data_IF_267699921967
#
_entry.id   IF_267699921967
#
_cell.length_a   1.000
_cell.length_b   1.000
_cell.length_c   1.000
_cell.angle_alpha   90.00
_cell.angle_beta   90.00
_cell.angle_gamma   90.00
#
_symmetry.space_group_name_H-M   'P 1'
#
loop_
_entity.id
_entity.type
_entity.pdbx_description
1 polymer ?
#
# COMPACT_ATOMS: atom_id res chain seq x y z
N UNK A 1 -28.47 -2.01 -33.42
CA UNK A 1 -27.28 -2.36 -33.83
C UNK A 1 -26.46 -1.37 -33.71
N UNK A 2 -26.11 -0.74 -32.66
CA UNK A 2 -25.31 -0.08 -32.57
C UNK A 2 -24.08 0.01 -31.11
N UNK A 3 -23.31 -0.36 -31.42
CA UNK A 3 -22.12 -0.71 -30.45
C UNK A 3 -21.56 0.42 -30.19
N UNK A 4 -20.94 0.25 -28.65
CA UNK A 4 -19.56 1.16 -28.38
C UNK A 4 -19.59 2.17 -27.63
N UNK A 5 -19.90 2.98 -26.70
CA UNK A 5 -19.70 4.49 -26.57
C UNK A 5 -18.84 4.92 -25.37
N UNK A 6 -17.99 3.59 -24.68
CA UNK A 6 -17.73 3.70 -23.04
C UNK A 6 -16.46 3.42 -22.88
N UNK A 7 -15.79 3.38 -23.87
CA UNK A 7 -13.79 3.14 -23.58
C UNK A 7 -13.06 4.23 -23.67
N UNK A 8 -13.97 5.58 -24.38
CA UNK A 8 -13.03 6.64 -24.68
C UNK A 8 -12.33 7.88 -23.92
N UNK A 9 -13.04 7.78 -22.71
CA UNK A 9 -12.66 8.74 -21.49
C UNK A 9 -11.69 8.11 -21.07
N UNK A 10 -11.07 7.03 -20.54
CA UNK A 10 -10.19 6.58 -20.17
C UNK A 10 -8.50 6.33 -20.75
N UNK A 11 -8.78 6.86 -21.79
CA UNK A 11 -7.64 6.83 -22.98
C UNK A 11 -7.37 8.52 -23.50
N UNK A 12 -8.09 9.19 -22.92
CA UNK A 12 -7.96 10.74 -23.28
C UNK A 12 -7.20 10.96 -22.14
N UNK A 13 -7.18 10.81 -21.01
CA UNK A 13 -6.26 11.43 -20.17
C UNK A 13 -4.85 10.65 -20.25
N UNK A 14 -4.42 9.58 -20.87
CA UNK A 14 -3.10 9.21 -21.38
C UNK A 14 -2.38 9.91 -22.78
N UNK A 15 -3.21 10.89 -23.10
CA UNK A 15 -2.51 11.19 -24.75
C UNK A 15 -2.22 12.46 -24.62
N UNK A 16 -2.97 13.47 -23.23
CA UNK A 16 -2.88 14.98 -23.44
C UNK A 16 -1.68 15.95 -22.48
N UNK A 17 -0.56 14.65 -22.25
CA UNK A 17 0.59 14.71 -22.11
C UNK A 17 1.62 15.64 -23.02
N UNK A 18 1.43 16.86 -23.08
CA UNK A 18 2.72 17.48 -24.08
C UNK A 18 3.77 16.50 -23.87
N UNK A 19 4.62 16.31 -25.23
CA UNK A 19 5.82 15.33 -25.05
C UNK A 19 6.34 16.81 -24.84
N UNK A 20 7.39 16.86 -23.81
CA UNK A 20 7.91 18.07 -23.13
C UNK A 20 8.96 16.99 -22.07
N UNK A 21 10.04 16.82 -22.88
CA UNK A 21 11.29 15.98 -21.88
C UNK A 21 10.93 16.21 -19.91
N UNK A 22 10.87 15.08 -19.83
CA UNK A 22 10.67 14.93 -18.57
C UNK A 22 11.94 15.19 -17.30
N UNK A 23 11.97 15.01 -16.20
CA UNK A 23 12.95 14.90 -15.60
C UNK A 23 13.72 13.79 -15.62
N UNK A 24 12.78 12.33 -16.07
CA UNK A 24 13.37 10.92 -15.82
C UNK A 24 13.16 10.39 -17.17
N UNK A 25 14.24 9.17 -17.79
CA UNK A 25 14.51 8.93 -18.97
C UNK A 25 13.66 7.69 -19.17
N UNK A 26 13.52 7.87 -20.56
CA UNK A 26 12.50 6.30 -21.03
C UNK A 26 13.77 5.03 -20.81
N UNK A 27 13.48 4.72 -19.66
CA UNK A 27 14.28 3.70 -19.00
C UNK A 27 14.10 2.72 -17.48
N UNK A 28 14.75 1.97 -17.40
CA UNK A 28 14.24 1.06 -16.12
C UNK A 28 14.93 1.68 -14.72
N UNK A 29 13.84 1.87 -13.76
CA UNK A 29 14.20 2.38 -12.43
C UNK A 29 14.02 1.49 -11.77
N UNK A 30 14.20 2.26 -10.38
CA UNK A 30 14.17 1.42 -9.62
C UNK A 30 14.08 2.21 -7.90
N UNK A 31 13.63 2.27 -7.22
CA UNK A 31 13.04 3.41 -6.08
C UNK A 31 12.60 2.48 -5.08
N UNK A 32 13.42 2.82 -3.76
CA UNK A 32 12.83 2.54 -2.88
C UNK A 32 12.41 3.91 -1.65
N UNK A 33 11.50 3.65 -0.44
CA UNK A 33 11.03 4.31 -0.36
C UNK A 33 10.79 3.94 1.47
N UNK A 34 11.48 4.86 2.45
CA UNK A 34 11.33 5.17 3.80
C UNK A 34 10.28 5.76 4.50
N UNK A 35 9.59 5.77 5.23
CA UNK A 35 8.72 6.37 6.06
C UNK A 35 8.36 5.87 7.33
N UNK A 36 6.65 7.08 7.87
CA UNK A 36 6.80 6.86 8.41
C UNK A 36 5.06 7.01 8.43
N UNK A 37 4.24 6.62 9.44
CA UNK A 37 2.77 6.98 9.03
C UNK A 37 1.87 6.68 10.86
N UNK A 38 0.66 6.74 10.14
CA UNK A 38 -0.41 6.40 11.07
C UNK A 38 -1.19 5.48 10.66
N UNK A 39 -1.37 4.10 11.28
CA UNK A 39 -2.60 3.38 10.91
C UNK A 39 -3.95 3.23 11.63
N UNK A 40 -4.95 3.07 10.59
CA UNK A 40 -6.04 2.90 11.54
C UNK A 40 -6.52 1.58 10.78
N UNK A 41 -6.72 0.70 11.72
CA UNK A 41 -7.27 -0.77 11.72
C UNK A 41 -8.41 -1.36 12.23
N UNK A 42 -9.76 -2.14 11.04
CA UNK A 42 -10.85 -2.54 12.02
C UNK A 42 -11.14 -3.80 11.64
N UNK A 43 -11.23 -4.72 12.04
CA UNK A 43 -12.47 -5.87 12.25
C UNK A 43 -13.66 -6.11 12.78
N UNK A 44 -14.34 -5.88 11.83
CA UNK A 44 -16.06 -5.68 12.61
C UNK A 44 -16.66 -7.29 12.35
N UNK A 45 -16.67 -7.52 13.08
CA UNK A 45 -18.11 -9.16 12.85
C UNK A 45 -19.44 -8.49 12.35
N UNK A 46 -19.65 -8.30 11.18
CA UNK A 46 -21.33 -8.11 10.46
C UNK A 46 -22.19 -8.36 11.08
N UNK A 47 -21.76 -9.92 11.50
CA UNK A 47 -22.98 -10.73 11.81
C UNK A 47 -23.31 -10.69 13.79
N UNK A 48 -22.20 -10.43 14.70
CA UNK A 48 -22.43 -11.02 15.91
C UNK A 48 -22.45 -9.11 16.23
N UNK A 49 -22.28 -8.27 15.65
CA UNK A 49 -21.97 -6.52 16.25
C UNK A 49 -21.20 -6.14 16.95
N UNK A 50 -20.14 -7.12 17.02
CA UNK A 50 -18.85 -6.84 17.54
C UNK A 50 -17.42 -6.95 16.65
N UNK A 51 -16.59 -5.68 17.55
CA UNK A 51 -16.08 -5.26 16.25
C UNK A 51 -14.01 -4.83 17.30
N UNK A 52 -13.38 -4.83 16.41
CA UNK A 52 -11.99 -4.44 16.70
C UNK A 52 -11.24 -3.33 16.25
N UNK A 53 -10.93 -1.69 17.10
CA UNK A 53 -10.34 -0.76 16.23
C UNK A 53 -9.48 -0.74 16.47
N UNK A 54 -8.21 -0.06 15.78
CA UNK A 54 -6.82 0.12 16.59
C UNK A 54 -5.95 0.82 15.52
N UNK A 55 -5.55 1.99 16.33
CA UNK A 55 -4.92 3.19 15.59
C UNK A 55 -3.70 3.34 16.75
N UNK A 56 -2.53 3.72 15.55
CA UNK A 56 -1.19 3.64 16.18
C UNK A 56 0.10 4.06 14.74
N UNK A 57 1.35 4.45 15.26
CA UNK A 57 2.39 4.68 14.39
C UNK A 57 2.72 3.53 13.29
N UNK A 58 3.20 4.03 12.34
CA UNK A 58 3.38 2.74 11.37
C UNK A 58 4.97 3.16 10.58
N UNK A 59 5.11 2.38 10.81
CA UNK A 59 7.00 2.08 10.18
C UNK A 59 6.67 1.90 8.10
N UNK A 60 6.60 2.41 7.39
CA UNK A 60 6.60 2.00 5.69
C UNK A 60 7.76 1.53 4.90
N UNK A 61 7.75 0.72 4.00
CA UNK A 61 9.28 0.64 3.15
C UNK A 61 8.58 -0.16 2.15
N UNK A 62 9.08 -0.05 1.20
CA UNK A 62 8.52 -0.19 -0.24
C UNK A 62 9.72 0.04 -1.53
N UNK A 63 9.78 -1.10 -2.18
CA UNK A 63 10.66 -1.65 -3.14
C UNK A 63 9.84 -1.41 -4.76
N UNK A 64 10.04 -0.46 -5.33
CA UNK A 64 9.59 -0.87 -6.62
C UNK A 64 10.42 -0.64 -7.88
N UNK A 65 10.11 -1.23 -9.04
CA UNK A 65 11.06 -1.33 -10.07
C UNK A 65 10.52 -1.54 -11.00
N UNK A 66 10.93 -0.88 -12.10
CA UNK A 66 10.31 -0.89 -13.90
C UNK A 66 10.76 -0.24 -14.72
N UNK A 67 10.12 0.23 -15.33
CA UNK A 67 10.31 0.62 -16.98
C UNK A 67 8.99 2.07 -17.11
N UNK A 68 9.44 2.98 -18.32
CA UNK A 68 9.15 4.21 -18.60
C UNK A 68 8.25 3.43 -19.57
N UNK A 69 6.64 4.14 -19.83
CA UNK A 69 6.22 3.97 -21.27
C UNK A 69 5.73 5.06 -21.96
N UNK A 70 6.18 6.14 -21.34
CA UNK A 70 7.14 7.77 -21.74
C UNK A 70 7.36 8.10 -20.58
N UNK A 71 7.88 9.16 -21.13
CA UNK A 71 8.59 9.95 -20.34
C UNK A 71 8.26 10.47 -18.70
N UNK A 72 6.70 10.63 -19.35
CA UNK A 72 6.11 10.89 -17.99
C UNK A 72 5.15 9.87 -17.23
N UNK A 73 5.41 8.77 -17.77
CA UNK A 73 4.83 7.37 -17.28
C UNK A 73 5.37 6.20 -17.08
N UNK A 74 5.52 5.70 -15.68
CA UNK A 74 6.23 4.33 -15.72
C UNK A 74 4.95 3.61 -14.98
N UNK A 75 5.55 2.63 -15.38
CA UNK A 75 4.95 1.13 -14.80
C UNK A 75 5.74 0.05 -14.02
N UNK A 76 5.39 -0.64 -12.89
CA UNK A 76 6.11 -0.89 -11.82
C UNK A 76 5.22 -1.89 -11.67
N UNK A 77 6.34 -3.17 -10.87
CA UNK A 77 6.13 -3.88 -9.96
C UNK A 77 7.03 -3.62 -8.80
N UNK A 78 6.52 -3.49 -7.52
CA UNK A 78 6.36 -3.24 -6.17
C UNK A 78 5.92 -4.54 -5.42
N UNK A 79 6.76 -4.07 -4.12
CA UNK A 79 7.09 -4.92 -3.08
C UNK A 79 6.81 -3.85 -1.49
N UNK A 80 5.60 -4.40 -0.73
CA UNK A 80 6.11 -3.66 0.56
C UNK A 80 5.86 -4.18 1.70
N UNK A 81 6.41 -3.49 2.83
CA UNK A 81 6.44 -3.59 4.06
C UNK A 81 5.80 -2.51 5.25
N UNK A 82 4.91 -2.86 5.71
CA UNK A 82 4.80 -2.29 6.34
C UNK A 82 4.63 -2.58 7.99
N UNK A 83 5.22 -1.79 9.17
CA UNK A 83 5.63 -2.52 10.39
C UNK A 83 4.72 -1.38 11.34
N UNK A 84 3.34 -1.75 12.15
CA UNK A 84 3.59 -1.38 13.18
C UNK A 84 3.59 -1.52 14.53
N UNK A 85 3.43 -1.18 15.83
CA UNK A 85 4.04 -1.36 17.12
C UNK A 85 2.41 -2.86 16.81
N UNK A 86 2.81 -3.83 17.19
CA UNK A 86 1.75 -4.69 17.72
C UNK A 86 1.21 -4.28 18.76
N UNK A 87 -0.47 -4.04 18.13
CA UNK A 87 -1.08 -3.36 19.39
C UNK A 87 -1.71 -4.36 19.96
N UNK A 88 -1.35 -5.05 20.89
CA UNK A 88 -1.69 -6.24 21.81
C UNK A 88 -3.52 -5.50 22.18
N UNK A 89 -4.75 -6.69 21.55
CA UNK A 89 -5.55 -6.04 21.73
C UNK A 89 -6.68 -7.11 22.82
N UNK A 90 -7.01 -6.73 23.86
CA UNK A 90 -7.71 -7.70 24.42
C UNK A 90 -9.14 -7.18 24.14
N UNK A 91 -9.77 -8.82 23.70
CA UNK A 91 -11.18 -8.71 23.55
C UNK A 91 -11.88 -9.34 24.43
N UNK A 92 -12.35 -8.42 25.17
CA UNK A 92 -13.20 -8.76 26.78
C UNK A 92 -14.68 -9.33 26.88
N UNK A 93 -15.38 -9.44 25.55
CA UNK A 93 -16.50 -9.76 25.65
C UNK A 93 -16.50 -11.91 25.19
N UNK A 94 -15.67 -12.20 25.34
CA UNK A 94 -15.96 -13.41 25.39
C UNK A 94 -15.42 -13.77 26.56
N UNK A 95 -15.50 -15.08 27.75
CA UNK A 95 -14.92 -15.61 28.73
C UNK A 95 -13.63 -15.82 28.97
N UNK A 96 -13.00 -15.33 27.78
CA UNK A 96 -11.66 -15.89 27.12
C UNK A 96 -10.74 -14.76 26.91
N UNK A 97 -9.56 -14.58 27.78
CA UNK A 97 -8.76 -13.28 27.67
C UNK A 97 -7.83 -13.88 26.37
N UNK A 98 -8.23 -13.66 24.84
CA UNK A 98 -7.80 -13.19 23.64
C UNK A 98 -7.41 -12.34 23.46
N UNK A 99 -5.91 -12.39 22.94
CA UNK A 99 -4.86 -11.25 22.75
C UNK A 99 -4.71 -11.35 21.45
N UNK A 100 -4.72 -10.29 20.75
CA UNK A 100 -4.77 -10.19 18.96
C UNK A 100 -3.26 -9.24 19.44
N UNK A 101 -2.17 -10.48 18.05
CA UNK A 101 -0.73 -9.61 17.87
C UNK A 101 -0.80 -9.49 16.76
N UNK A 102 -1.25 -8.33 16.01
CA UNK A 102 -1.34 -7.99 14.27
C UNK A 102 0.96 -7.87 14.21
N UNK A 103 0.99 -8.17 13.42
CA UNK A 103 2.65 -8.20 13.16
C UNK A 103 2.40 -8.64 11.24
N UNK A 104 2.75 -6.99 10.63
CA UNK A 104 3.29 -6.97 9.55
C UNK A 104 2.21 -7.08 8.32
N UNK A 105 2.23 -6.43 7.41
CA UNK A 105 1.52 -6.19 6.03
C UNK A 105 2.59 -6.32 4.93
N UNK A 106 2.83 -7.55 3.95
CA UNK A 106 2.95 -7.70 2.67
C UNK A 106 2.40 -7.43 2.28
N UNK A 107 2.89 -6.49 1.03
CA UNK A 107 2.27 -6.24 -0.32
C UNK A 107 3.08 -6.25 -1.45
N UNK A 108 2.66 -7.49 -2.51
CA UNK A 108 3.37 -7.70 -4.10
C UNK A 108 2.14 -7.13 -5.17
N UNK A 109 2.90 -6.45 -5.80
CA UNK A 109 1.75 -5.34 -6.98
C UNK A 109 2.55 -5.12 -7.65
N UNK A 110 1.73 -4.41 -8.72
CA UNK A 110 1.86 -3.54 -9.73
C UNK A 110 1.54 -2.40 -9.66
N UNK A 111 1.78 -1.17 -10.67
CA UNK A 111 1.62 0.04 -10.29
C UNK A 111 1.60 1.01 -11.56
N UNK A 112 1.47 2.14 -11.70
CA UNK A 112 1.61 3.23 -12.43
C UNK A 112 1.82 4.60 -11.88
N UNK A 113 2.85 5.36 -12.75
CA UNK A 113 3.54 6.22 -11.60
C UNK A 113 3.26 7.85 -12.87
N UNK A 114 3.10 8.70 -12.77
CA UNK A 114 3.19 9.75 -13.01
C UNK A 114 3.95 11.10 -13.12
N UNK A 115 5.16 11.41 -13.84
CA UNK A 115 5.75 12.15 -13.25
C UNK A 115 5.97 13.87 -14.62
N UNK A 116 5.92 14.82 -14.01
CA UNK A 116 6.37 15.47 -14.47
C UNK A 116 7.93 16.58 -14.58
N UNK A 117 7.83 17.75 -14.98
CA UNK A 117 9.24 18.19 -15.69
C UNK A 117 9.38 18.44 -14.05
N UNK A 118 8.81 19.33 -13.44
CA UNK A 118 9.08 19.78 -12.09
C UNK A 118 9.67 18.88 -10.90
N UNK A 119 9.44 17.82 -11.14
CA UNK A 119 10.08 16.46 -10.66
C UNK A 119 8.92 16.12 -9.45
N UNK A 120 7.67 16.62 -9.86
CA UNK A 120 6.36 16.04 -8.81
C UNK A 120 5.98 14.88 -9.43
N UNK A 121 5.41 13.89 -8.60
CA UNK A 121 4.82 12.22 -8.96
C UNK A 121 3.59 12.36 -8.51
N UNK A 122 3.08 11.70 -9.37
CA UNK A 122 1.86 10.73 -8.66
C UNK A 122 1.42 9.48 -9.20
N UNK A 123 1.56 8.66 -8.10
CA UNK A 123 1.24 7.00 -8.38
C UNK A 123 0.92 6.38 -7.99
N UNK A 124 0.13 5.86 -8.41
CA UNK A 124 -1.02 4.30 -8.13
C UNK A 124 -0.70 2.76 -7.82
N UNK A 125 -0.61 2.18 -7.16
CA UNK A 125 -0.85 0.67 -6.96
C UNK A 125 -1.97 -0.39 -6.48
N UNK A 126 -1.99 -1.02 -7.31
CA UNK A 126 -2.77 -2.10 -6.57
C UNK A 126 -1.87 -3.61 -6.40
N UNK A 127 -2.12 -4.32 -4.98
CA UNK A 127 -1.26 -5.57 -4.58
C UNK A 127 -1.94 -6.58 -4.08
N UNK A 128 -1.59 -7.76 -3.59
CA UNK A 128 -2.33 -8.57 -3.02
C UNK A 128 -1.39 -8.09 -1.66
N UNK A 129 -1.91 -8.27 -0.94
CA UNK A 129 -1.94 -7.83 0.65
C UNK A 129 -2.02 -9.63 1.16
N UNK A 130 -0.35 -9.65 2.09
CA UNK A 130 -0.46 -10.56 3.04
C UNK A 130 -0.16 -10.14 5.02
N UNK A 131 -1.21 -10.49 5.47
CA UNK A 131 -1.22 -10.01 7.10
C UNK A 131 -1.04 -11.43 7.90
N UNK A 132 0.25 -11.28 9.05
CA UNK A 132 0.37 -12.33 9.50
C UNK A 132 0.14 -11.76 11.46
N UNK A 133 -0.87 -12.69 12.09
CA UNK A 133 -0.97 -12.21 13.28
C UNK A 133 -0.75 -13.22 13.94
N UNK A 134 -0.73 -13.24 15.29
CA UNK A 134 -0.52 -13.90 16.29
C UNK A 134 -2.09 -14.25 17.55
N UNK A 135 -2.45 -14.95 17.81
CA UNK A 135 -3.12 -15.00 18.92
C UNK A 135 -3.10 -15.54 19.96
N UNK A 136 -3.32 -15.18 21.31
CA UNK A 136 -3.11 -15.98 22.73
C UNK A 136 -4.11 -16.03 23.41
N UNK A 137 -4.83 -17.20 23.83
CA UNK A 137 -5.41 -17.44 24.77
C UNK A 137 -5.52 -17.85 26.07
N UNK A 138 -5.76 -16.93 27.13
CA UNK A 138 -5.12 -17.08 28.49
C UNK A 138 -3.49 -16.86 28.74
N UNK A 139 -2.76 -16.13 28.24
CA UNK A 139 -1.56 -16.06 27.87
C UNK A 139 -0.81 -17.23 27.26
N UNK A 140 -1.42 -18.10 26.83
CA UNK A 140 -0.80 -19.46 25.88
C UNK A 140 -1.05 -19.22 24.39
N UNK A 141 -0.01 -18.83 23.78
CA UNK A 141 0.31 -18.84 22.10
C UNK A 141 -0.40 -19.87 21.42
N UNK A 142 -1.44 -19.61 20.92
CA UNK A 142 -2.24 -21.02 19.98
C UNK A 142 -1.72 -21.21 18.72
N UNK A 143 -1.56 -19.96 18.05
CA UNK A 143 -0.45 -20.10 16.40
C UNK A 143 -0.38 -18.81 16.47
N UNK A 144 0.25 -19.21 15.17
CA UNK A 144 0.48 -17.45 14.14
C UNK A 144 -0.35 -18.30 12.65
N UNK A 145 -0.99 -17.00 12.27
CA UNK A 145 -1.92 -16.98 11.07
C UNK A 145 -1.99 -16.53 10.73
N UNK A 146 -2.26 -16.27 8.91
CA UNK A 146 -2.06 -15.43 7.63
C UNK A 146 -3.20 -15.25 7.45
N UNK A 147 -3.57 -13.72 6.67
CA UNK A 147 -4.70 -13.21 6.10
C UNK A 147 -4.10 -12.99 4.68
N UNK A 148 -4.99 -12.76 3.58
CA UNK A 148 -4.91 -12.87 2.45
C UNK A 148 -5.95 -11.89 1.77
N UNK A 149 -5.57 -11.09 1.26
CA UNK A 149 -6.62 -10.40 0.24
C UNK A 149 -5.83 -9.11 -0.31
N UNK A 150 -6.47 -7.56 -0.53
CA UNK A 150 -6.37 -6.70 -1.73
C UNK A 150 -5.64 -6.16 -1.06
N UNK A 151 -4.64 -4.97 -1.48
CA UNK A 151 -4.91 -3.67 -1.26
C UNK A 151 -4.40 -2.80 -2.52
N UNK A 152 -4.51 -0.91 -1.70
CA UNK A 152 -4.34 -0.39 -3.02
C UNK A 152 -3.71 1.03 -2.59
N UNK A 153 -2.69 1.75 -3.15
CA UNK A 153 -2.16 2.57 -2.48
C UNK A 153 -1.88 3.61 -3.68
N UNK A 154 -1.76 5.23 -2.90
CA UNK A 154 -1.37 6.50 -3.57
C UNK A 154 -0.60 7.14 -3.04
N UNK A 155 0.47 7.85 -3.75
CA UNK A 155 1.89 7.98 -3.78
C UNK A 155 1.32 9.41 -4.48
N UNK A 156 1.54 10.54 -3.72
CA UNK A 156 2.05 12.08 -4.09
C UNK A 156 2.70 12.77 -3.69
N UNK A 157 4.06 12.71 -4.35
CA UNK A 157 5.28 13.66 -4.12
C UNK A 157 6.09 14.28 -4.65
N UNK A 158 6.82 15.24 -4.59
CA UNK A 158 8.25 15.17 -5.38
C UNK A 158 9.50 15.03 -5.23
N UNK A 159 10.16 14.62 -6.28
CA UNK A 159 11.57 14.35 -6.68
C UNK A 159 12.84 15.23 -6.73
N UNK A 160 13.71 15.72 -6.51
CA UNK A 160 15.00 16.44 -6.35
C UNK A 160 15.70 15.52 -7.09
N UNK A 161 16.48 16.23 -8.23
CA UNK A 161 17.71 15.63 -8.96
C UNK A 161 19.02 15.67 -8.16
N UNK A 162 19.70 14.50 -7.93
CA UNK A 162 20.82 14.56 -7.11
C UNK A 162 22.18 14.60 -8.42
N UNK A 163 22.40 13.56 -9.51
CA UNK A 163 22.53 13.56 -10.50
C UNK A 163 21.78 12.66 -11.62
N UNK A 164 22.84 12.57 -12.80
CA UNK A 164 21.87 12.52 -14.26
C UNK A 164 21.04 10.91 -13.80
N UNK A 165 21.33 10.29 -13.01
CA UNK A 165 20.68 9.21 -12.67
C UNK A 165 20.07 8.94 -11.67
N UNK A 166 20.57 9.23 -10.37
CA UNK A 166 19.95 9.58 -9.53
C UNK A 166 18.97 11.07 -9.18
N UNK A 167 17.82 10.46 -8.28
CA UNK A 167 16.74 11.62 -7.72
C UNK A 167 16.87 11.22 -5.75
N UNK A 168 16.45 12.08 -5.06
CA UNK A 168 15.97 11.69 -3.99
C UNK A 168 14.34 12.59 -4.06
N UNK A 169 13.66 12.31 -3.20
CA UNK A 169 12.08 12.65 -2.91
C UNK A 169 11.78 12.57 -1.71
N UNK A 170 10.32 13.39 -1.34
CA UNK A 170 9.82 13.68 -0.32
C UNK A 170 8.08 13.08 -0.82
N UNK A 171 7.19 11.93 -0.27
CA UNK A 171 5.77 11.79 -0.69
C UNK A 171 5.17 11.45 0.22
N UNK A 172 3.84 11.84 0.00
CA UNK A 172 2.78 11.55 1.09
C UNK A 172 2.22 9.98 0.37
N UNK A 173 2.04 9.39 1.33
CA UNK A 173 1.84 7.47 1.11
C UNK A 173 0.13 7.76 1.50
N UNK A 174 -1.18 7.54 1.15
CA UNK A 174 -1.94 6.84 1.74
C UNK A 174 -2.02 5.31 0.94
N UNK A 175 -3.08 4.44 2.02
CA UNK A 175 -3.60 2.73 1.34
C UNK A 175 -4.55 2.67 2.50
N UNK A 176 -5.23 1.84 1.05
CA UNK A 176 -6.12 0.80 1.56
C UNK A 176 -6.09 -0.39 1.73
N UNK A 177 -6.40 -1.28 2.67
CA UNK A 177 -6.46 -2.29 2.07
C UNK A 177 -7.28 -3.23 3.11
N UNK A 178 -7.79 -4.85 2.26
CA UNK A 178 -8.62 -5.53 3.08
C UNK A 178 -8.24 -7.06 2.76
N UNK A 179 -7.90 -7.30 4.52
CA UNK A 179 -7.68 -8.95 4.18
C UNK A 179 -8.76 -10.35 4.97
N UNK A 180 -8.59 -11.20 4.46
CA UNK A 180 -9.57 -11.90 5.12
C UNK A 180 -8.39 -13.35 5.78
N UNK A 181 -9.18 -13.82 6.60
CA UNK A 181 -8.63 -15.09 7.61
C UNK A 181 -9.04 -16.24 6.32
N UNK A 182 -8.04 -17.06 6.32
CA UNK A 182 -7.57 -18.42 5.04
C UNK A 182 -8.08 -19.69 6.29
N UNK A 183 -9.15 -19.71 7.09
CA UNK A 183 -9.66 -20.86 7.31
C UNK A 183 -11.62 -20.93 7.68
N UNK A 184 -12.08 -21.63 8.08
CA UNK A 184 -13.80 -21.94 8.30
C UNK A 184 -14.37 -20.38 8.50
N UNK A 185 -13.55 -19.52 9.60
CA UNK A 185 -14.23 -18.72 10.14
C UNK A 185 -14.01 -17.15 9.30
N UNK A 186 -14.62 -17.09 8.35
CA UNK A 186 -14.18 -16.24 7.23
C UNK A 186 -14.79 -14.67 7.69
N UNK A 187 -15.41 -14.50 8.48
CA UNK A 187 -16.77 -13.69 8.91
C UNK A 187 -16.15 -11.88 9.78
N UNK A 188 -14.82 -12.04 9.47
CA UNK A 188 -14.78 -10.50 9.67
C UNK A 188 -13.56 -10.36 9.17
N UNK A 189 -13.61 -9.48 8.22
CA UNK A 189 -11.92 -8.79 7.25
C UNK A 189 -12.28 -7.76 8.05
N UNK A 190 -10.72 -7.45 8.09
CA UNK A 190 -9.89 -6.84 8.33
C UNK A 190 -9.62 -5.71 7.48
N UNK A 191 -9.93 -4.06 7.66
CA UNK A 191 -9.58 -3.05 6.53
C UNK A 191 -8.69 -2.20 7.65
N UNK A 192 -7.21 -2.14 6.66
CA UNK A 192 -6.00 -1.28 6.86
C UNK A 192 -6.27 -0.15 6.22
N UNK A 193 -6.88 0.99 6.89
CA UNK A 193 -5.91 2.10 6.18
C UNK A 193 -4.99 3.08 7.06
N UNK A 194 -3.72 3.21 6.73
CA UNK A 194 -2.77 3.63 6.54
C UNK A 194 -2.46 5.32 5.93
N UNK A 195 -1.75 6.39 6.29
CA UNK A 195 -1.25 7.62 5.70
C UNK A 195 0.05 7.89 6.56
N UNK A 196 1.08 8.53 5.59
CA UNK A 196 2.20 9.13 6.27
C UNK A 196 2.58 9.58 5.34
N UNK A 197 4.32 10.19 5.85
CA UNK A 197 5.52 10.89 4.66
C UNK A 197 6.39 9.37 4.40
N UNK A 198 7.13 9.25 3.37
CA UNK A 198 8.20 8.98 2.97
C UNK A 198 8.98 9.42 2.54
N UNK A 199 10.42 9.13 2.41
CA UNK A 199 11.38 9.46 1.79
C UNK A 199 11.73 8.67 0.67
N UNK A 200 12.39 8.96 -0.34
CA UNK A 200 12.32 8.46 -1.54
C UNK A 200 14.02 8.29 -2.30
N UNK A 201 14.57 7.57 -2.80
CA UNK A 201 15.70 7.24 -3.41
C UNK A 201 15.27 6.40 -4.70
N UNK A 202 15.61 7.24 -5.71
CA UNK A 202 15.57 6.60 -7.49
C UNK A 202 16.32 6.31 -8.23
N UNK A 203 16.73 5.50 -8.67
CA UNK A 203 17.61 5.38 -9.51
C UNK A 203 16.80 4.96 -11.15
N UNK A 204 17.30 5.96 -12.12
CA UNK A 204 16.83 5.76 -13.51
C UNK A 204 18.16 5.76 -14.49
#
# INVERSE_FOLDING_TARGET
MVRSLKISSLMCILTCVPAIVALQGESIFVKALAGGGYSYVTQKDETAGTGLTFTGPLGISMLQAGGSLSPSVKFYGFTGFSFGPSPKVKADNLKIDTVYDYFYVLDLGLGLALYNKGGQSLSLGGSIAQNYYKYSVYGAQVGTYTRHGWGAHLIAGQEFPMSARFSWGLSALLYYGRVYDVGPSADAPVTNLYGGIAVTLMYD
#
